data_IF_226321733010
#
_entry.id   IF_226321733010
#
_cell.length_a   1.000
_cell.length_b   1.000
_cell.length_c   1.000
_cell.angle_alpha   90.00
_cell.angle_beta   90.00
_cell.angle_gamma   90.00
#
_symmetry.space_group_name_H-M   'P 1'
#
loop_
_entity.id
_entity.type
_entity.pdbx_description
1 polymer ?
#
# COMPACT_ATOMS: atom_id res chain seq x y z
N UNK A 1 53.40 -71.58 -24.16
CA UNK A 1 51.95 -71.82 -23.30
C UNK A 1 51.99 -69.62 -23.79
N UNK A 2 50.94 -69.56 -24.37
CA UNK A 2 50.91 -68.09 -24.53
C UNK A 2 50.74 -67.39 -23.25
N UNK A 3 51.46 -66.25 -22.90
CA UNK A 3 51.04 -65.47 -21.22
C UNK A 3 49.99 -64.14 -22.10
N UNK A 4 49.11 -64.25 -21.38
CA UNK A 4 47.77 -63.56 -21.59
C UNK A 4 48.56 -62.14 -21.08
N UNK A 5 49.07 -60.91 -22.28
CA UNK A 5 49.19 -60.02 -21.47
C UNK A 5 48.22 -59.09 -20.90
N UNK A 6 48.25 -58.88 -19.54
CA UNK A 6 47.07 -58.62 -18.51
C UNK A 6 47.02 -57.08 -19.15
N UNK A 7 45.60 -57.21 -19.78
CA UNK A 7 45.37 -55.44 -19.80
C UNK A 7 44.42 -54.90 -18.70
N UNK A 8 45.08 -53.90 -17.81
CA UNK A 8 44.93 -53.31 -16.59
C UNK A 8 43.67 -52.25 -17.19
N UNK A 9 42.58 -52.49 -15.91
CA UNK A 9 41.35 -51.51 -16.32
C UNK A 9 42.04 -50.20 -16.51
N UNK A 10 41.42 -49.39 -16.83
CA UNK A 10 41.48 -48.13 -17.17
C UNK A 10 40.43 -47.16 -16.44
N UNK A 11 40.59 -46.64 -15.33
CA UNK A 11 39.60 -45.60 -14.60
C UNK A 11 39.86 -44.15 -15.47
N UNK A 12 39.12 -43.29 -14.55
CA UNK A 12 38.59 -41.85 -15.49
C UNK A 12 39.88 -41.08 -15.53
N UNK A 13 40.79 -41.80 -14.98
CA UNK A 13 42.77 -40.36 -15.84
C UNK A 13 43.24 -41.41 -15.75
N UNK A 14 43.95 -42.67 -15.96
CA UNK A 14 44.58 -43.48 -16.24
C UNK A 14 44.40 -45.08 -15.86
N UNK A 15 45.24 -46.32 -15.56
CA UNK A 15 45.06 -47.46 -15.02
C UNK A 15 44.87 -47.36 -13.67
N UNK A 16 43.88 -48.57 -13.43
CA UNK A 16 43.73 -49.24 -11.94
C UNK A 16 45.00 -48.98 -11.22
N UNK A 17 45.31 -48.60 -10.38
CA UNK A 17 46.53 -48.44 -9.48
C UNK A 17 46.64 -49.36 -8.61
N UNK A 18 45.85 -50.09 -8.04
CA UNK A 18 45.38 -50.94 -7.47
C UNK A 18 46.65 -52.35 -8.29
N UNK A 19 46.03 -52.56 -9.07
CA UNK A 19 46.16 -53.82 -10.48
C UNK A 19 47.37 -53.40 -10.99
N UNK A 20 47.79 -52.29 -11.10
CA UNK A 20 49.51 -51.93 -11.30
C UNK A 20 50.32 -52.47 -10.46
N UNK A 21 49.94 -52.06 -9.15
CA UNK A 21 50.99 -51.99 -7.73
C UNK A 21 51.09 -53.32 -7.84
N UNK A 22 49.92 -54.21 -7.84
CA UNK A 22 49.83 -55.49 -7.08
C UNK A 22 50.57 -56.20 -8.65
N UNK A 23 50.78 -55.88 -9.97
CA UNK A 23 50.91 -56.94 -10.82
C UNK A 23 52.62 -56.58 -10.69
N UNK A 24 52.80 -55.60 -10.68
CA UNK A 24 54.60 -54.81 -10.05
C UNK A 24 55.37 -55.58 -8.98
N UNK A 25 54.28 -55.88 -7.50
CA UNK A 25 54.47 -56.81 -7.14
C UNK A 25 54.96 -58.46 -7.11
N UNK A 26 54.06 -59.05 -8.19
CA UNK A 26 54.18 -60.40 -8.88
C UNK A 26 55.54 -60.47 -9.65
N UNK A 27 55.68 -59.52 -10.56
CA UNK A 27 57.05 -59.14 -11.40
C UNK A 27 58.39 -59.03 -10.52
N UNK A 28 58.45 -58.41 -9.08
CA UNK A 28 59.31 -58.30 -8.39
C UNK A 28 59.72 -59.78 -7.87
N UNK A 29 58.73 -60.75 -7.28
CA UNK A 29 58.89 -61.77 -6.55
C UNK A 29 59.45 -62.91 -7.65
N UNK A 30 58.79 -62.64 -9.11
CA UNK A 30 59.22 -63.60 -9.93
C UNK A 30 61.12 -63.31 -10.32
N UNK A 31 61.17 -61.85 -9.87
CA UNK A 31 62.49 -61.69 -10.58
C UNK A 31 63.49 -61.93 -9.36
N UNK A 32 62.90 -61.89 -7.94
CA UNK A 32 63.85 -62.70 -7.11
C UNK A 32 63.56 -63.90 -6.79
N UNK A 33 63.22 -64.60 -7.29
CA UNK A 33 62.92 -66.17 -7.61
C UNK A 33 63.91 -66.78 -9.06
N UNK A 34 64.12 -65.94 -9.69
CA UNK A 34 64.58 -66.15 -10.87
C UNK A 34 66.16 -65.70 -10.49
N UNK A 35 66.68 -64.68 -9.49
CA UNK A 35 68.07 -64.94 -8.86
C UNK A 35 68.68 -65.70 -8.30
N UNK A 36 67.63 -66.18 -7.40
CA UNK A 36 67.66 -67.58 -6.20
C UNK A 36 67.67 -68.77 -6.99
N UNK A 37 67.19 -69.02 -7.99
CA UNK A 37 67.33 -70.33 -9.14
C UNK A 37 68.74 -69.95 -9.36
N UNK A 38 69.51 -68.88 -10.37
CA UNK A 38 70.30 -68.46 -10.83
C UNK A 38 71.74 -68.68 -9.95
N UNK A 39 71.28 -68.27 -8.56
CA UNK A 39 72.61 -68.36 -7.53
C UNK A 39 72.83 -69.98 -7.00
N UNK A 40 71.61 -70.09 -6.65
CA UNK A 40 72.17 -72.34 -6.43
C UNK A 40 72.18 -72.65 -7.76
N UNK A 41 71.96 -72.29 -8.38
CA UNK A 41 72.89 -72.84 -10.15
C UNK A 41 73.80 -72.61 -10.12
N UNK A 42 74.88 -71.36 -10.20
CA UNK A 42 76.16 -70.97 -10.02
C UNK A 42 76.63 -72.08 -8.87
N UNK A 43 76.11 -72.07 -7.59
CA UNK A 43 76.82 -72.40 -6.12
C UNK A 43 77.01 -74.27 -6.78
N UNK A 44 75.71 -74.59 -7.65
CA UNK A 44 75.90 -75.83 -8.05
C UNK A 44 76.75 -76.38 -9.24
N UNK A 45 77.35 -75.32 -10.10
CA UNK A 45 78.37 -75.13 -10.98
C UNK A 45 79.87 -75.06 -10.38
N UNK A 46 79.71 -74.36 -9.07
CA UNK A 46 81.18 -74.12 -8.85
C UNK A 46 81.18 -75.27 -7.55
N UNK A 47 80.43 -75.91 -6.79
CA UNK A 47 80.98 -77.17 -6.49
C UNK A 47 81.17 -78.56 -7.43
N UNK A 48 80.85 -78.40 -8.62
CA UNK A 48 81.09 -79.06 -9.59
C UNK A 48 82.83 -79.40 -10.02
N UNK A 49 83.01 -77.63 -10.28
CA UNK A 49 84.45 -77.13 -10.65
C UNK A 49 85.49 -77.66 -9.82
N UNK A 50 84.82 -77.61 -8.42
CA UNK A 50 85.65 -77.67 -7.45
C UNK A 50 86.16 -79.74 -7.23
N UNK A 51 85.03 -80.45 -7.16
CA UNK A 51 84.81 -81.87 -7.26
C UNK A 51 85.84 -82.46 -8.83
N UNK A 52 85.97 -81.38 -9.61
CA UNK A 52 86.74 -81.93 -10.74
C UNK A 52 88.12 -81.44 -10.44
N UNK A 53 88.72 -80.36 -10.34
CA UNK A 53 89.76 -80.31 -9.46
C UNK A 53 90.48 -81.14 -8.02
N UNK A 54 89.77 -81.38 -7.42
CA UNK A 54 90.65 -83.18 -6.91
C UNK A 54 90.87 -84.36 -7.40
N UNK A 55 89.49 -84.43 -8.34
CA UNK A 55 89.83 -85.48 -8.90
C UNK A 55 91.07 -85.29 -9.77
N UNK A 56 91.45 -84.44 -9.92
CA UNK A 56 92.44 -84.07 -10.71
C UNK A 56 93.53 -83.82 -10.27
N UNK A 57 93.82 -83.17 -9.03
CA UNK A 57 94.87 -83.28 -7.93
C UNK A 57 95.26 -84.26 -7.43
N UNK A 58 94.13 -85.69 -7.03
CA UNK A 58 94.18 -87.09 -6.91
C UNK A 58 94.67 -88.14 -8.13
N UNK A 59 94.33 -87.40 -9.54
CA UNK A 59 95.52 -87.82 -10.43
C UNK A 59 96.91 -87.47 -10.76
N UNK A 60 97.38 -86.60 -10.87
CA UNK A 60 98.16 -86.13 -10.07
C UNK A 60 99.18 -86.89 -9.33
N UNK A 61 98.63 -86.72 -7.74
CA UNK A 61 99.18 -87.56 -7.06
C UNK A 61 99.66 -88.92 -7.09
N UNK A 62 98.50 -89.77 -7.92
CA UNK A 62 98.45 -91.41 -8.53
C UNK A 62 100.02 -91.21 -9.83
N UNK A 63 100.13 -90.56 -10.66
CA UNK A 63 100.97 -89.98 -11.05
C UNK A 63 102.71 -89.73 -10.68
N UNK A 64 102.33 -88.81 -9.57
CA UNK A 64 104.13 -88.85 -8.63
C UNK A 64 104.09 -90.62 -7.66
N UNK A 65 103.13 -90.67 -7.58
CA UNK A 65 102.94 -92.16 -6.88
C UNK A 65 103.92 -92.98 -7.84
N UNK A 66 103.71 -93.18 -9.02
CA UNK A 66 104.07 -94.14 -10.06
C UNK A 66 105.43 -93.52 -10.60
N UNK A 67 105.57 -92.20 -10.66
CA UNK A 67 106.90 -91.76 -10.88
C UNK A 67 108.23 -92.11 -9.73
N UNK A 68 107.70 -91.94 -8.19
CA UNK A 68 108.47 -92.64 -7.03
C UNK A 68 108.77 -93.95 -6.91
N UNK A 69 107.25 -95.04 -7.75
CA UNK A 69 107.98 -96.22 -8.09
C UNK A 69 109.05 -96.29 -9.10
N UNK A 70 108.29 -95.99 -10.04
CA UNK A 70 109.95 -96.18 -11.22
C UNK A 70 111.57 -96.12 -10.53
N UNK A 71 111.34 -94.72 -10.08
CA UNK A 71 112.71 -94.41 -9.48
C UNK A 71 113.45 -95.36 -8.34
N UNK A 72 112.48 -95.43 -7.32
CA UNK A 72 112.63 -96.70 -6.40
C UNK A 72 112.91 -97.96 -7.53
N UNK A 73 112.59 -98.20 -8.09
CA UNK A 73 112.52 -99.14 -8.73
C UNK A 73 114.40 -99.25 -9.93
N UNK A 74 114.45 -98.34 -10.21
CA UNK A 74 115.30 -97.77 -10.89
C UNK A 74 116.78 -97.79 -9.52
N UNK A 75 116.54 -96.97 -8.62
CA UNK A 75 117.43 -97.16 -7.55
C UNK A 75 117.87 -99.04 -7.37
N UNK A 76 116.91 -99.52 -6.98
CA UNK A 76 116.93 -101.09 -6.92
C UNK A 76 117.44 -102.31 -7.71
N UNK A 77 117.67 -101.02 -9.23
CA UNK A 77 118.19 -101.99 -10.09
C UNK A 77 119.80 -101.32 -9.91
N UNK A 78 120.17 -100.31 -9.93
CA UNK A 78 121.22 -100.00 -9.75
C UNK A 78 121.98 -100.50 -8.44
N UNK A 79 121.13 -100.73 -7.36
CA UNK A 79 121.70 -100.95 -6.02
C UNK A 79 122.29 -102.70 -6.55
N UNK A 80 121.76 -103.45 -7.27
CA UNK A 80 121.93 -104.68 -7.88
C UNK A 80 122.96 -104.84 -9.02
N UNK A 81 123.11 -103.90 -9.34
CA UNK A 81 124.08 -103.71 -10.58
C UNK A 81 125.76 -103.34 -9.57
N UNK A 82 125.29 -103.08 -8.34
CA UNK A 82 126.45 -102.02 -7.55
C UNK A 82 126.83 -103.72 -7.04
N UNK A 83 126.01 -104.14 -6.21
CA UNK A 83 125.90 -106.31 -5.64
C UNK A 83 126.35 -107.04 -6.22
N UNK A 84 126.14 -106.34 -7.96
CA UNK A 84 126.70 -107.73 -9.14
C UNK A 84 128.03 -106.95 -9.48
N UNK A 85 128.51 -106.54 -8.80
CA UNK A 85 130.27 -105.90 -9.16
C UNK A 85 131.29 -106.08 -8.81
N UNK A 86 131.22 -105.91 -6.76
CA UNK A 86 132.04 -106.60 -5.71
C UNK A 86 131.89 -108.03 -5.68
N UNK A 87 131.53 -108.63 -5.98
CA UNK A 87 131.91 -110.15 -6.18
C UNK A 87 132.75 -110.63 -7.31
N UNK A 88 133.99 -110.21 -7.07
CA UNK A 88 135.24 -110.81 -8.09
C UNK A 88 136.41 -111.25 -7.28
N UNK A 89 135.60 -112.58 -7.22
CA UNK A 89 136.65 -114.08 -6.53
C UNK A 89 136.92 -114.80 -7.91
N UNK A 90 138.38 -114.44 -8.52
CA UNK A 90 138.51 -115.30 -9.90
C UNK A 90 138.77 -116.73 -9.66
N UNK A 91 137.43 -117.52 -10.25
CA UNK A 91 137.42 -119.10 -10.57
C UNK A 91 135.89 -119.72 -10.44
N UNK A 92 135.39 -118.98 -11.95
CA UNK A 92 134.07 -119.72 -12.24
C UNK A 92 132.76 -119.04 -13.08
N UNK A 93 132.03 -119.74 -13.32
CA UNK A 93 130.99 -119.53 -13.95
C UNK A 93 130.45 -118.01 -14.89
N UNK A 94 131.49 -117.75 -16.19
CA UNK A 94 131.61 -116.77 -17.32
C UNK A 94 130.31 -116.58 -17.82
N UNK A 95 129.32 -117.71 -17.72
CA UNK A 95 127.83 -117.96 -18.45
C UNK A 95 126.69 -117.05 -17.54
N UNK A 96 126.28 -117.67 -16.50
CA UNK A 96 125.26 -117.13 -15.64
C UNK A 96 125.53 -115.96 -15.74
N UNK A 97 126.29 -114.87 -15.07
CA UNK A 97 126.55 -113.35 -15.30
C UNK A 97 126.54 -112.78 -17.23
N UNK A 98 126.34 -114.10 -17.79
CA UNK A 98 125.60 -113.30 -19.18
C UNK A 98 124.23 -113.82 -18.96
N UNK A 99 123.79 -114.69 -18.98
CA UNK A 99 122.48 -115.23 -19.09
C UNK A 99 121.95 -114.26 -18.17
N UNK A 100 121.70 -113.61 -16.87
CA UNK A 100 120.76 -112.56 -16.00
C UNK A 100 121.06 -111.51 -17.08
N UNK A 101 122.09 -110.93 -17.06
CA UNK A 101 122.19 -109.41 -18.09
C UNK A 101 121.27 -109.77 -19.79
N UNK A 102 121.36 -111.01 -20.73
CA UNK A 102 120.48 -111.23 -21.23
C UNK A 102 118.83 -111.35 -21.12
N UNK A 103 118.73 -111.66 -19.82
CA UNK A 103 117.15 -111.90 -19.27
C UNK A 103 116.65 -110.59 -18.77
N UNK A 104 117.65 -109.88 -18.19
CA UNK A 104 117.21 -108.72 -17.96
C UNK A 104 117.23 -107.56 -18.99
N UNK A 105 117.86 -107.81 -19.92
CA UNK A 105 117.93 -106.74 -21.58
C UNK A 105 116.77 -107.37 -22.15
N UNK A 106 116.04 -108.95 -22.18
CA UNK A 106 114.92 -109.60 -23.01
C UNK A 106 114.09 -108.77 -22.02
N UNK A 107 114.06 -108.59 -20.55
CA UNK A 107 112.51 -108.43 -19.70
C UNK A 107 112.50 -106.49 -20.22
N UNK A 108 113.59 -106.23 -20.36
CA UNK A 108 113.19 -104.70 -20.57
C UNK A 108 113.05 -104.15 -21.88
N UNK A 109 113.33 -105.03 -22.56
CA UNK A 109 113.08 -105.05 -24.27
C UNK A 109 111.73 -105.18 -24.04
N UNK A 110 110.53 -106.46 -23.31
CA UNK A 110 109.71 -106.93 -23.95
C UNK A 110 108.90 -105.80 -22.72
N UNK A 111 109.15 -104.91 -21.76
CA UNK A 111 108.89 -103.73 -20.91
C UNK A 111 108.42 -102.45 -21.65
N UNK A 112 109.89 -102.23 -22.63
CA UNK A 112 109.65 -101.27 -24.03
C UNK A 112 108.94 -101.71 -24.95
N UNK A 113 108.78 -103.22 -25.19
CA UNK A 113 107.74 -103.07 -26.23
C UNK A 113 106.01 -102.85 -25.78
N UNK A 114 106.05 -103.52 -24.20
CA UNK A 114 104.71 -103.14 -23.93
C UNK A 114 104.45 -101.74 -23.36
N UNK A 115 105.30 -100.91 -23.06
CA UNK A 115 105.49 -99.66 -22.79
C UNK A 115 104.97 -98.93 -24.21
N UNK A 116 105.96 -99.44 -25.17
CA UNK A 116 105.24 -98.75 -26.65
C UNK A 116 103.59 -99.02 -27.05
N UNK A 117 103.30 -100.28 -27.03
CA UNK A 117 102.14 -100.89 -27.09
C UNK A 117 100.88 -99.99 -26.05
N UNK A 118 101.39 -99.75 -24.78
CA UNK A 118 100.37 -98.85 -24.36
C UNK A 118 100.24 -97.41 -24.64
N UNK A 119 101.71 -96.70 -25.03
CA UNK A 119 101.69 -95.72 -25.26
C UNK A 119 100.85 -95.04 -27.07
N UNK A 120 100.82 -96.17 -27.67
CA UNK A 120 99.64 -96.12 -28.77
C UNK A 120 98.70 -96.58 -28.58
N UNK A 121 98.51 -97.49 -27.89
CA UNK A 121 96.73 -97.77 -27.48
C UNK A 121 96.39 -96.40 -26.87
N UNK A 122 96.96 -96.21 -25.70
CA UNK A 122 96.53 -94.53 -25.32
C UNK A 122 96.51 -93.47 -26.00
N UNK A 123 97.35 -93.56 -26.52
CA UNK A 123 97.22 -92.18 -27.97
C UNK A 123 96.43 -92.53 -28.89
N UNK A 124 95.74 -93.16 -29.36
CA UNK A 124 95.14 -94.31 -30.39
C UNK A 124 93.65 -93.69 -29.07
N UNK A 125 93.52 -93.80 -28.33
CA UNK A 125 92.58 -94.21 -27.18
C UNK A 125 91.76 -92.43 -26.96
N UNK A 126 92.92 -91.48 -26.70
CA UNK A 126 92.91 -90.17 -26.27
C UNK A 126 92.67 -89.27 -27.84
N UNK A 127 93.25 -89.85 -29.01
CA UNK A 127 92.47 -89.39 -30.48
C UNK A 127 91.30 -89.44 -30.87
N UNK A 128 90.86 -91.00 -30.33
CA UNK A 128 89.54 -90.90 -30.60
C UNK A 128 88.54 -90.08 -29.16
N UNK A 129 89.27 -90.26 -28.25
CA UNK A 129 88.02 -89.87 -27.13
C UNK A 129 88.24 -88.18 -27.71
N UNK A 130 89.15 -87.09 -28.46
CA UNK A 130 89.46 -86.01 -28.42
C UNK A 130 88.15 -86.39 -30.19
N UNK A 131 87.81 -87.17 -31.09
CA UNK A 131 87.38 -86.73 -32.04
C UNK A 131 85.88 -87.31 -31.50
N UNK A 132 85.42 -87.97 -30.90
CA UNK A 132 84.03 -88.58 -30.43
C UNK A 132 83.69 -87.30 -29.39
N UNK A 133 84.75 -86.43 -28.48
CA UNK A 133 84.35 -85.33 -28.31
C UNK A 133 83.90 -83.90 -29.13
N UNK A 134 84.85 -83.83 -30.26
CA UNK A 134 84.71 -82.79 -30.95
C UNK A 134 83.67 -82.64 -31.97
N UNK A 135 83.03 -84.04 -32.46
CA UNK A 135 81.80 -84.94 -32.82
C UNK A 135 81.04 -83.90 -32.30
N UNK A 136 80.83 -84.32 -30.58
CA UNK A 136 79.40 -84.06 -29.99
C UNK A 136 79.84 -82.82 -29.62
N UNK A 137 80.62 -82.07 -29.22
CA UNK A 137 80.79 -80.36 -29.46
C UNK A 137 79.92 -79.68 -30.88
N UNK A 138 80.49 -80.24 -31.74
CA UNK A 138 79.90 -79.57 -33.26
C UNK A 138 78.26 -80.36 -33.63
N UNK A 139 77.78 -81.03 -32.71
CA UNK A 139 76.25 -81.61 -32.87
C UNK A 139 75.88 -80.52 -32.14
N UNK A 140 76.17 -80.79 -30.76
CA UNK A 140 75.51 -79.19 -29.59
C UNK A 140 75.98 -77.69 -29.98
N UNK A 141 76.59 -77.56 -30.83
CA UNK A 141 76.80 -76.03 -31.98
C UNK A 141 75.61 -76.01 -32.48
N UNK A 142 75.15 -77.08 -33.25
CA UNK A 142 74.61 -76.99 -34.63
C UNK A 142 73.03 -77.54 -33.92
N UNK A 143 73.10 -77.75 -33.16
CA UNK A 143 71.66 -78.28 -32.22
C UNK A 143 70.85 -76.85 -31.68
N UNK A 144 71.85 -75.95 -30.97
CA UNK A 144 71.82 -74.71 -29.88
C UNK A 144 71.55 -74.09 -31.69
N UNK A 145 72.35 -73.91 -32.37
CA UNK A 145 72.40 -73.03 -33.55
C UNK A 145 70.85 -72.93 -34.14
N UNK A 146 70.12 -74.38 -34.31
CA UNK A 146 69.07 -74.41 -35.23
C UNK A 146 67.97 -74.20 -34.07
N UNK A 147 67.93 -74.39 -32.49
CA UNK A 147 67.25 -74.16 -31.75
C UNK A 147 67.10 -72.18 -31.51
N UNK A 148 68.21 -71.68 -31.38
CA UNK A 148 68.45 -70.19 -31.58
C UNK A 148 67.71 -69.61 -32.69
N UNK A 149 67.63 -70.63 -33.90
CA UNK A 149 67.52 -69.91 -35.13
C UNK A 149 66.02 -69.78 -35.21
N UNK A 150 65.13 -71.38 -34.31
CA UNK A 150 64.10 -71.17 -34.39
C UNK A 150 62.64 -70.38 -32.98
N UNK A 151 63.63 -70.12 -31.92
CA UNK A 151 63.40 -68.95 -31.50
C UNK A 151 62.87 -67.88 -31.48
N UNK A 152 64.43 -67.09 -32.97
CA UNK A 152 63.98 -66.33 -33.44
C UNK A 152 62.93 -65.58 -34.08
N UNK A 153 62.71 -66.84 -35.00
CA UNK A 153 62.07 -67.10 -36.03
C UNK A 153 60.80 -67.19 -34.83
N UNK A 154 60.39 -67.65 -34.19
CA UNK A 154 58.87 -67.71 -33.24
C UNK A 154 58.78 -66.27 -33.02
N UNK A 155 59.58 -65.61 -32.12
CA UNK A 155 59.48 -64.13 -31.60
C UNK A 155 59.87 -63.02 -32.17
N UNK A 156 60.21 -63.17 -33.23
CA UNK A 156 60.07 -62.81 -34.97
C UNK A 156 58.66 -62.70 -35.26
N UNK A 157 57.79 -64.00 -35.47
CA UNK A 157 56.52 -64.14 -35.56
C UNK A 157 55.94 -63.37 -34.82
N UNK A 158 55.52 -63.66 -33.25
CA UNK A 158 55.16 -63.25 -32.54
C UNK A 158 54.96 -61.81 -32.23
N UNK A 159 55.88 -61.02 -32.29
CA UNK A 159 56.27 -59.68 -32.91
C UNK A 159 55.78 -58.69 -33.86
N UNK A 160 55.49 -59.74 -34.82
CA UNK A 160 54.43 -58.85 -35.88
C UNK A 160 53.18 -59.30 -36.14
N UNK A 161 52.19 -60.48 -35.28
CA UNK A 161 51.69 -60.55 -34.85
C UNK A 161 50.75 -59.69 -33.89
N UNK A 162 51.78 -58.82 -32.47
CA UNK A 162 51.19 -58.43 -31.88
C UNK A 162 51.37 -56.93 -32.51
N UNK A 163 52.28 -56.58 -33.52
CA UNK A 163 52.27 -55.78 -34.18
C UNK A 163 50.83 -55.21 -35.04
N UNK A 164 50.81 -56.66 -36.10
CA UNK A 164 49.53 -56.45 -36.93
C UNK A 164 48.16 -56.04 -35.97
N UNK A 165 47.75 -56.43 -34.59
CA UNK A 165 47.07 -56.35 -33.32
C UNK A 165 46.79 -55.27 -33.69
N UNK A 166 47.94 -54.55 -32.85
CA UNK A 166 48.06 -53.09 -32.82
C UNK A 166 47.66 -51.99 -33.47
N UNK A 167 48.17 -52.39 -35.11
CA UNK A 167 47.95 -51.55 -36.18
C UNK A 167 46.20 -52.04 -36.47
N UNK A 168 45.77 -53.12 -36.21
CA UNK A 168 44.32 -53.25 -36.19
C UNK A 168 43.45 -52.59 -35.20
N UNK A 169 43.95 -52.86 -34.12
CA UNK A 169 42.99 -52.26 -32.70
C UNK A 169 43.08 -50.43 -32.79
N UNK A 170 44.25 -50.04 -33.19
CA UNK A 170 44.59 -48.65 -33.56
C UNK A 170 43.69 -47.90 -34.57
N UNK A 171 43.48 -49.00 -35.50
CA UNK A 171 42.88 -48.74 -36.82
C UNK A 171 41.39 -48.42 -36.46
N UNK A 172 40.90 -49.42 -35.88
CA UNK A 172 39.33 -49.66 -35.41
C UNK A 172 38.88 -48.47 -34.02
N UNK A 173 40.02 -48.07 -33.35
CA UNK A 173 40.02 -46.59 -32.48
C UNK A 173 39.39 -46.02 -33.65
N UNK A 174 40.37 -45.43 -34.08
CA UNK A 174 40.59 -44.40 -34.75
C UNK A 174 38.85 -44.10 -35.71
N UNK A 175 38.71 -45.36 -36.38
CA UNK A 175 37.31 -45.68 -37.00
C UNK A 175 35.95 -45.21 -36.18
N UNK A 176 36.20 -45.69 -34.59
CA UNK A 176 35.36 -45.36 -33.38
C UNK A 176 34.69 -43.66 -33.59
N UNK A 177 36.15 -43.15 -33.36
CA UNK A 177 36.72 -41.49 -32.97
C UNK A 177 35.86 -40.73 -33.98
N UNK A 178 36.29 -40.93 -35.49
CA UNK A 178 35.65 -40.54 -36.55
C UNK A 178 33.93 -40.56 -36.97
N UNK A 179 33.45 -41.77 -36.46
CA UNK A 179 31.94 -41.82 -36.47
C UNK A 179 31.39 -41.14 -35.27
N UNK A 180 32.05 -41.16 -33.76
CA UNK A 180 31.67 -39.68 -32.88
C UNK A 180 31.50 -38.83 -33.30
N UNK A 181 32.62 -38.13 -33.86
CA UNK A 181 32.88 -36.67 -33.94
C UNK A 181 31.86 -36.57 -35.26
N UNK A 182 31.75 -37.37 -36.27
CA UNK A 182 30.59 -37.37 -36.99
C UNK A 182 29.24 -36.94 -36.77
N UNK A 183 29.04 -38.28 -35.72
CA UNK A 183 27.55 -38.06 -34.55
C UNK A 183 27.44 -36.72 -33.65
N UNK A 184 28.45 -36.22 -33.01
CA UNK A 184 28.69 -34.90 -32.09
C UNK A 184 28.68 -33.97 -33.32
N UNK A 185 28.99 -33.78 -34.75
CA UNK A 185 28.94 -32.64 -35.95
C UNK A 185 27.36 -32.52 -35.93
N UNK A 186 26.88 -33.24 -36.53
CA UNK A 186 25.17 -33.70 -37.11
C UNK A 186 24.68 -33.51 -35.78
N UNK A 187 24.64 -33.49 -34.23
CA UNK A 187 23.50 -33.07 -33.28
C UNK A 187 24.07 -31.72 -33.09
N UNK A 188 25.44 -31.13 -33.10
CA UNK A 188 25.62 -29.71 -32.97
C UNK A 188 24.96 -29.24 -33.92
N UNK A 189 24.98 -29.42 -35.26
CA UNK A 189 24.10 -29.06 -36.38
C UNK A 189 22.61 -29.11 -36.33
N UNK A 190 22.15 -29.80 -35.38
CA UNK A 190 20.92 -29.71 -34.90
C UNK A 190 20.46 -28.96 -34.22
N UNK A 191 21.02 -28.87 -33.10
CA UNK A 191 20.87 -27.74 -31.79
C UNK A 191 20.76 -26.47 -32.35
N UNK A 192 21.85 -26.24 -33.41
CA UNK A 192 22.26 -24.67 -34.16
C UNK A 192 20.88 -24.28 -34.68
N UNK A 193 20.43 -25.31 -35.76
CA UNK A 193 19.08 -25.21 -36.89
C UNK A 193 17.82 -25.49 -35.45
N UNK A 194 17.78 -26.20 -33.94
CA UNK A 194 16.68 -25.92 -33.68
C UNK A 194 16.82 -24.55 -32.73
N UNK A 195 17.65 -23.74 -32.20
CA UNK A 195 18.10 -22.77 -31.84
C UNK A 195 17.95 -21.73 -33.06
N UNK A 196 18.21 -21.56 -33.60
CA UNK A 196 17.49 -20.99 -35.18
C UNK A 196 16.33 -20.44 -35.13
N UNK A 197 15.40 -21.87 -35.16
CA UNK A 197 14.01 -22.10 -34.93
C UNK A 197 13.10 -20.89 -33.70
N UNK A 198 13.58 -21.68 -32.79
CA UNK A 198 13.39 -20.80 -31.32
C UNK A 198 14.04 -19.45 -31.28
N UNK A 199 14.75 -19.34 -31.70
CA UNK A 199 14.83 -17.30 -31.95
C UNK A 199 13.92 -16.84 -32.90
N UNK A 200 13.94 -17.42 -33.78
CA UNK A 200 12.75 -16.84 -34.61
C UNK A 200 11.38 -16.90 -34.37
N UNK A 201 10.86 -17.58 -32.85
CA UNK A 201 9.82 -17.92 -32.69
C UNK A 201 9.66 -16.77 -31.89
N UNK A 202 10.41 -16.76 -30.86
CA UNK A 202 10.74 -15.84 -29.71
C UNK A 202 10.74 -14.36 -30.29
N UNK A 203 11.28 -14.16 -31.15
CA UNK A 203 11.61 -12.75 -31.76
C UNK A 203 9.75 -12.58 -32.55
N UNK A 204 9.50 -13.34 -33.27
CA UNK A 204 7.78 -13.35 -33.80
C UNK A 204 7.01 -13.06 -32.83
N UNK A 205 6.97 -13.88 -31.71
CA UNK A 205 6.22 -14.02 -30.37
C UNK A 205 6.09 -12.04 -29.94
N UNK A 206 7.76 -11.62 -29.27
CA UNK A 206 8.22 -10.44 -28.64
C UNK A 206 7.73 -9.61 -30.21
N UNK A 207 7.21 -9.75 -31.77
CA UNK A 207 6.86 -8.49 -32.20
C UNK A 207 5.18 -8.67 -32.43
N UNK A 208 4.90 -10.01 -31.87
CA UNK A 208 2.85 -9.48 -31.67
C UNK A 208 2.52 -8.87 -30.31
N UNK A 209 4.05 -9.77 -29.16
CA UNK A 209 2.93 -9.07 -27.85
C UNK A 209 3.37 -7.30 -27.95
N UNK A 210 4.14 -7.13 -28.31
CA UNK A 210 4.16 -5.48 -28.72
C UNK A 210 3.40 -4.37 -29.86
N UNK A 211 3.07 -5.70 -31.02
CA UNK A 211 1.98 -4.99 -31.72
C UNK A 211 0.43 -5.12 -30.92
N UNK A 212 0.17 -6.14 -30.00
CA UNK A 212 -0.83 -5.96 -29.46
C UNK A 212 -0.86 -4.63 -28.22
N UNK A 213 0.24 -4.44 -27.49
CA UNK A 213 0.43 -3.42 -26.35
C UNK A 213 0.41 -2.55 -26.96
N UNK A 214 0.39 -1.84 -28.60
CA UNK A 214 0.36 -1.15 -29.11
C UNK A 214 -0.90 -0.89 -29.75
N UNK A 215 -1.59 -1.54 -30.00
CA UNK A 215 -3.08 -1.87 -30.08
C UNK A 215 -3.96 -1.45 -29.06
N UNK A 216 -3.85 -1.96 -27.82
CA UNK A 216 -4.59 -2.01 -26.18
C UNK A 216 -4.05 -0.27 -25.86
N UNK A 217 -3.15 0.39 -26.58
CA UNK A 217 -2.32 1.61 -25.80
C UNK A 217 -3.22 2.65 -26.57
N UNK A 218 -3.43 2.50 -27.92
CA UNK A 218 -4.54 3.28 -28.56
C UNK A 218 -5.48 3.33 -28.76
N UNK A 219 -5.91 1.87 -28.18
CA UNK A 219 -7.43 2.37 -28.16
C UNK A 219 -7.95 2.93 -26.55
N UNK A 220 -6.81 2.62 -25.86
CA UNK A 220 -7.38 3.25 -24.70
C UNK A 220 -7.08 4.90 -24.23
N UNK A 221 -6.10 5.49 -25.60
CA UNK A 221 -6.44 6.81 -25.94
C UNK A 221 -7.27 7.09 -26.73
N UNK A 222 -7.86 6.36 -27.40
CA UNK A 222 -9.15 6.97 -27.99
C UNK A 222 -10.49 7.02 -27.09
N UNK A 223 -10.69 6.04 -26.00
CA UNK A 223 -11.63 5.87 -25.02
C UNK A 223 -11.19 6.73 -24.23
N UNK A 224 -9.79 7.83 -24.00
CA UNK A 224 -9.86 8.45 -22.84
C UNK A 224 -10.15 9.55 -23.92
N UNK A 225 -9.68 9.99 -25.14
CA UNK A 225 -10.42 11.02 -25.95
C UNK A 225 -11.97 11.09 -25.84
N UNK A 226 -12.41 9.99 -25.61
CA UNK A 226 -13.68 10.16 -25.99
C UNK A 226 -14.55 10.53 -24.46
N UNK A 227 -13.98 10.20 -23.21
CA UNK A 227 -14.45 10.70 -22.37
C UNK A 227 -14.31 11.68 -22.25
N UNK A 228 -13.02 12.30 -22.51
CA UNK A 228 -12.76 13.70 -22.09
C UNK A 228 -13.67 14.69 -23.21
N UNK A 229 -14.10 14.31 -24.23
CA UNK A 229 -14.97 15.20 -25.37
C UNK A 229 -15.62 14.88 -24.45
N UNK A 230 -16.19 13.99 -23.95
CA UNK A 230 -17.99 13.48 -23.45
C UNK A 230 -18.35 15.08 -22.24
N UNK A 231 -16.96 14.61 -21.04
CA UNK A 231 -16.97 15.75 -20.13
C UNK A 231 -16.86 17.32 -20.62
N UNK A 232 -15.81 17.45 -21.70
CA UNK A 232 -16.29 19.10 -21.59
C UNK A 232 -17.47 19.22 -22.74
N UNK A 233 -18.27 18.21 -23.49
CA UNK A 233 -19.69 18.40 -24.19
C UNK A 233 -20.70 18.77 -22.72
N UNK A 234 -20.62 17.79 -21.64
CA UNK A 234 -21.28 17.68 -20.36
C UNK A 234 -21.30 19.01 -19.23
N UNK A 235 -19.75 19.73 -19.41
CA UNK A 235 -19.38 20.69 -18.88
C UNK A 235 -20.25 21.58 -19.69
N UNK A 236 -19.95 21.99 -20.55
CA UNK A 236 -20.43 22.94 -21.35
C UNK A 236 -22.48 22.84 -21.45
N UNK A 237 -22.68 22.22 -20.84
CA UNK A 237 -24.35 21.88 -21.30
C UNK A 237 -24.44 22.67 -19.41
N UNK A 238 -23.54 22.18 -18.37
CA UNK A 238 -24.05 22.71 -16.98
C UNK A 238 -23.35 24.18 -17.03
N UNK A 239 -22.71 24.17 -17.82
CA UNK A 239 -21.83 26.02 -17.61
C UNK A 239 -23.48 26.86 -18.48
N UNK A 240 -24.46 26.36 -19.50
CA UNK A 240 -25.35 26.92 -20.09
C UNK A 240 -26.52 26.95 -19.08
N UNK A 241 -26.61 25.67 -18.77
CA UNK A 241 -27.92 25.46 -17.78
C UNK A 241 -27.53 26.55 -16.21
N UNK A 242 -26.25 26.65 -15.75
CA UNK A 242 -25.89 28.04 -14.99
C UNK A 242 -26.04 29.17 -15.23
N UNK A 243 -25.57 29.66 -16.58
CA UNK A 243 -26.17 30.66 -16.98
C UNK A 243 -28.08 31.20 -17.35
N UNK A 244 -28.42 30.30 -17.34
CA UNK A 244 -29.42 30.60 -17.95
C UNK A 244 -30.34 30.54 -16.28
N UNK A 245 -30.40 29.67 -15.63
CA UNK A 245 -30.88 29.71 -14.11
C UNK A 245 -30.22 31.05 -13.85
N UNK A 246 -29.43 32.12 -14.26
CA UNK A 246 -29.03 33.03 -13.27
C UNK A 246 -29.61 34.30 -13.91
N UNK A 247 -30.13 33.98 -15.31
CA UNK A 247 -30.78 34.88 -16.19
C UNK A 247 -32.32 35.41 -16.19
N UNK A 248 -32.76 33.90 -15.60
CA UNK A 248 -34.33 33.57 -14.99
C UNK A 248 -34.56 33.94 -13.40
N UNK A 249 -33.38 33.85 -12.28
CA UNK A 249 -33.61 34.42 -10.95
C UNK A 249 -33.10 36.22 -11.31
N UNK A 250 -32.45 36.52 -11.97
CA UNK A 250 -32.11 38.03 -12.31
C UNK A 250 -33.21 38.17 -12.80
N UNK A 251 -34.03 37.90 -13.53
CA UNK A 251 -35.61 38.40 -14.09
C UNK A 251 -36.72 38.18 -13.26
N UNK A 252 -36.79 37.26 -12.45
CA UNK A 252 -37.35 37.31 -11.14
C UNK A 252 -37.33 38.14 -10.54
N UNK A 253 -35.85 38.17 -9.97
CA UNK A 253 -35.68 39.59 -8.55
C UNK A 253 -35.98 41.00 -9.33
N UNK A 254 -35.76 41.22 -10.67
CA UNK A 254 -36.38 42.55 -11.11
C UNK A 254 -37.26 42.26 -11.34
N UNK A 255 -38.23 41.69 -11.12
CA UNK A 255 -40.30 41.59 -11.44
C UNK A 255 -40.41 41.55 -10.12
N UNK A 256 -40.14 40.81 -9.43
CA UNK A 256 -39.98 41.25 -7.32
C UNK A 256 -39.45 42.52 -7.05
N UNK A 257 -38.67 43.23 -7.69
CA UNK A 257 -38.10 44.19 -7.19
C UNK A 257 -39.26 45.22 -7.87
N UNK A 258 -39.35 45.22 -9.25
CA UNK A 258 -40.33 45.79 -9.67
C UNK A 258 -41.67 46.08 -9.07
N UNK A 259 -42.33 45.31 -8.57
CA UNK A 259 -43.47 44.65 -8.14
C UNK A 259 -43.70 45.37 -6.72
N UNK A 260 -42.30 45.15 -5.83
CA UNK A 260 -41.97 46.13 -4.90
C UNK A 260 -41.88 47.33 -4.38
N UNK A 261 -41.06 48.05 -5.94
CA UNK A 261 -41.32 49.57 -5.86
C UNK A 261 -42.79 49.99 -6.00
N UNK A 262 -43.10 49.30 -6.76
CA UNK A 262 -44.97 49.69 -7.71
C UNK A 262 -46.15 49.12 -6.28
N UNK A 263 -45.50 48.87 -5.22
CA UNK A 263 -46.25 48.79 -3.78
C UNK A 263 -45.87 49.73 -2.90
N UNK A 264 -44.62 50.26 -2.54
CA UNK A 264 -43.88 51.24 -1.81
C UNK A 264 -44.57 52.44 -2.52
N UNK A 265 -44.74 52.78 -3.68
CA UNK A 265 -45.11 54.13 -4.59
C UNK A 265 -46.78 53.80 -4.13
N UNK A 266 -47.36 52.85 -4.20
CA UNK A 266 -48.96 52.77 -4.15
C UNK A 266 -49.13 53.18 -2.68
N UNK A 267 -48.35 52.56 -1.61
CA UNK A 267 -48.15 52.84 0.18
C UNK A 267 -48.26 54.69 0.02
N UNK A 268 -47.03 55.47 -0.50
CA UNK A 268 -46.96 56.44 -0.13
C UNK A 268 -48.11 57.79 -1.33
N UNK A 269 -48.30 57.25 -2.39
CA UNK A 269 -49.70 57.81 -2.87
C UNK A 269 -50.49 57.69 -1.84
N UNK A 270 -51.15 56.48 -1.29
CA UNK A 270 -52.23 56.66 -0.57
C UNK A 270 -52.08 57.18 0.39
N UNK A 271 -50.90 57.28 1.38
CA UNK A 271 -50.16 58.12 2.50
C UNK A 271 -51.01 59.43 2.45
N UNK A 272 -50.07 59.95 1.15
CA UNK A 272 -49.94 61.56 0.77
C UNK A 272 -51.03 61.82 0.14
N UNK A 273 -52.23 61.12 -0.40
CA UNK A 273 -53.70 61.34 -0.40
C UNK A 273 -54.36 61.15 0.98
N UNK A 274 -53.79 60.51 1.79
CA UNK A 274 -54.61 60.12 3.58
C UNK A 274 -54.45 61.56 4.05
N UNK A 275 -53.09 62.09 4.15
CA UNK A 275 -52.83 63.46 4.58
C UNK A 275 -53.41 64.37 3.63
N UNK A 276 -53.17 64.77 3.08
CA UNK A 276 -54.07 65.64 1.82
C UNK A 276 -55.49 65.82 1.91
N UNK A 277 -55.99 64.68 2.50
CA UNK A 277 -57.36 64.31 2.70
C UNK A 277 -57.70 64.84 4.11
N UNK A 278 -56.94 64.74 5.40
CA UNK A 278 -56.87 64.81 6.18
C UNK A 278 -56.56 66.30 6.74
N UNK A 279 -56.00 67.25 5.88
CA UNK A 279 -54.95 68.52 5.62
C UNK A 279 -56.42 69.32 4.97
N UNK A 280 -56.88 68.73 4.23
CA UNK A 280 -58.78 69.30 3.43
C UNK A 280 -59.71 69.46 4.85
N UNK A 281 -59.89 68.51 5.46
CA UNK A 281 -60.96 67.77 6.72
C UNK A 281 -60.48 68.77 7.84
N UNK A 282 -59.04 69.30 7.68
CA UNK A 282 -58.62 70.39 8.96
C UNK A 282 -58.82 71.53 8.51
N UNK A 283 -58.94 72.17 7.31
CA UNK A 283 -59.36 73.25 6.92
C UNK A 283 -60.20 73.75 7.26
N UNK A 284 -61.22 72.50 6.84
CA UNK A 284 -62.90 72.82 6.35
C UNK A 284 -63.45 72.88 8.19
N UNK A 285 -62.53 71.93 9.19
CA UNK A 285 -63.29 72.11 10.88
C UNK A 285 -62.94 73.51 10.64
N UNK A 286 -61.45 74.29 10.41
CA UNK A 286 -61.42 75.52 10.96
C UNK A 286 -62.44 76.55 10.01
N UNK A 287 -62.41 76.33 8.97
CA UNK A 287 -63.35 77.03 8.25
C UNK A 287 -65.07 77.26 9.24
N UNK A 288 -65.25 76.03 9.50
CA UNK A 288 -66.62 75.88 10.11
C UNK A 288 -66.61 76.33 11.26
N UNK A 289 -65.62 76.58 12.26
CA UNK A 289 -65.18 77.16 13.57
C UNK A 289 -65.21 78.02 13.92
N UNK A 290 -64.35 78.97 12.54
CA UNK A 290 -64.36 80.42 12.42
C UNK A 290 -65.86 80.65 11.81
N UNK A 291 -66.60 80.07 10.87
CA UNK A 291 -67.91 80.54 11.02
C UNK A 291 -69.26 80.37 11.69
N UNK A 292 -68.76 79.93 12.58
CA UNK A 292 -69.54 79.54 14.24
C UNK A 292 -69.05 80.24 15.16
N UNK A 293 -67.60 80.59 15.08
CA UNK A 293 -67.31 81.56 16.19
C UNK A 293 -67.97 83.46 15.53
N UNK A 294 -67.92 83.79 14.31
CA UNK A 294 -68.29 84.62 13.52
C UNK A 294 -70.37 84.96 13.94
N UNK A 295 -71.03 83.81 13.11
CA UNK A 295 -72.03 83.47 13.90
C UNK A 295 -72.44 83.77 15.31
N UNK A 296 -71.09 83.13 16.52
CA UNK A 296 -71.68 83.60 17.66
C UNK A 296 -71.53 84.94 18.68
N UNK A 297 -70.47 85.81 17.81
CA UNK A 297 -70.39 86.85 18.06
C UNK A 297 -71.60 87.98 17.40
N UNK A 298 -72.26 87.69 16.19
CA UNK A 298 -73.21 88.17 15.57
C UNK A 298 -74.30 87.58 16.91
N UNK A 299 -74.60 86.95 16.89
CA UNK A 299 -75.81 86.63 17.63
C UNK A 299 -75.32 87.28 19.23
N UNK A 300 -74.09 87.23 19.82
CA UNK A 300 -74.42 87.98 20.72
C UNK A 300 -74.35 89.23 20.99
N UNK A 301 -73.42 90.02 19.97
CA UNK A 301 -74.14 91.43 19.18
C UNK A 301 -75.11 91.63 19.05
N UNK A 302 -76.26 90.79 18.61
CA UNK A 302 -77.80 91.04 18.44
C UNK A 302 -78.38 90.78 20.25
N UNK A 303 -78.23 89.88 20.82
CA UNK A 303 -78.62 89.77 21.75
C UNK A 303 -78.23 91.08 22.48
N UNK A 304 -77.26 91.59 23.09
CA UNK A 304 -76.64 92.81 23.41
C UNK A 304 -77.35 93.91 22.66
N UNK A 305 -77.68 94.31 21.46
CA UNK A 305 -78.76 95.11 21.02
C UNK A 305 -79.89 95.21 21.38
N UNK A 306 -80.75 94.03 21.40
CA UNK A 306 -81.83 93.84 22.02
C UNK A 306 -81.85 93.73 23.57
N UNK A 307 -81.09 93.48 23.91
CA UNK A 307 -81.30 94.06 25.54
C UNK A 307 -81.26 95.57 25.97
N UNK A 308 -80.04 96.13 25.31
CA UNK A 308 -79.89 97.57 25.26
C UNK A 308 -81.56 98.11 24.89
N UNK A 309 -81.77 97.88 22.83
CA UNK A 309 -83.10 98.62 23.09
C UNK A 309 -84.61 97.89 24.27
N UNK A 310 -84.50 97.00 24.77
CA UNK A 310 -85.54 96.40 25.59
C UNK A 310 -84.91 97.23 27.04
N UNK A 311 -84.05 97.59 27.56
CA UNK A 311 -83.76 98.44 28.48
C UNK A 311 -83.76 100.18 28.19
N UNK A 312 -84.11 100.72 27.18
CA UNK A 312 -84.16 102.11 26.31
C UNK A 312 -85.97 102.28 26.60
N UNK A 313 -86.15 101.21 26.03
CA UNK A 313 -87.80 101.15 25.91
C UNK A 313 -88.52 101.04 27.25
N UNK A 314 -88.03 100.29 28.57
CA UNK A 314 -87.94 100.35 29.88
C UNK A 314 -88.35 101.28 30.41
N UNK A 315 -87.04 102.32 30.27
CA UNK A 315 -86.70 103.67 30.62
C UNK A 315 -87.58 104.69 30.06
N UNK A 316 -87.79 104.52 29.09
CA UNK A 316 -88.92 105.26 28.09
C UNK A 316 -90.32 105.42 28.66
N UNK A 317 -90.70 104.04 28.79
CA UNK A 317 -91.92 103.47 29.43
C UNK A 317 -92.15 104.22 30.93
N UNK A 318 -91.15 103.91 31.63
CA UNK A 318 -91.21 104.28 33.08
C UNK A 318 -91.20 106.10 33.11
N UNK A 319 -90.35 106.91 32.09
CA UNK A 319 -90.68 108.49 31.78
C UNK A 319 -91.60 108.65 31.54
N UNK A 320 -92.71 107.81 30.52
CA UNK A 320 -93.75 108.31 29.97
C UNK A 320 -94.64 108.21 31.03
N UNK A 321 -94.71 106.92 31.83
CA UNK A 321 -95.54 106.89 32.96
C UNK A 321 -95.35 108.02 34.15
N UNK A 322 -93.97 108.23 34.83
CA UNK A 322 -93.77 109.37 35.44
C UNK A 322 -94.37 110.57 34.98
N UNK A 323 -94.21 110.88 33.69
CA UNK A 323 -94.66 112.47 33.11
C UNK A 323 -96.21 112.37 33.19
N UNK A 324 -97.09 111.36 33.06
CA UNK A 324 -98.90 111.38 32.68
C UNK A 324 -99.18 111.29 34.30
N UNK A 325 -98.76 110.52 35.27
CA UNK A 325 -98.51 110.58 36.75
C UNK A 325 -98.26 112.27 37.17
N UNK A 326 -97.37 112.91 36.85
CA UNK A 326 -96.89 114.48 36.87
C UNK A 326 -97.63 115.03 36.11
N UNK A 327 -98.62 114.74 34.76
CA UNK A 327 -99.84 115.44 34.49
C UNK A 327 -100.79 115.22 35.11
N UNK A 328 -101.23 114.14 35.26
CA UNK A 328 -102.61 114.11 36.34
C UNK A 328 -102.57 114.82 37.52
N UNK A 329 -101.55 114.57 38.41
CA UNK A 329 -101.23 115.59 39.80
C UNK A 329 -101.54 116.75 39.20
N UNK A 330 -100.99 117.86 38.02
CA UNK A 330 -100.96 119.19 37.64
C UNK A 330 -102.26 119.18 37.48
N UNK A 331 -103.23 117.94 36.44
CA UNK A 331 -104.32 118.14 36.12
C UNK A 331 -105.09 118.10 37.56
N UNK A 332 -105.04 117.44 38.27
CA UNK A 332 -106.20 117.27 39.72
C UNK A 332 -105.96 118.75 40.58
N UNK A 333 -104.50 118.96 41.04
CA UNK A 333 -104.15 120.10 41.39
C UNK A 333 -104.85 121.39 40.84
N UNK A 334 -104.91 121.30 39.23
CA UNK A 334 -105.88 123.02 38.70
C UNK A 334 -107.14 122.75 38.92
N UNK A 335 -107.50 121.20 38.71
CA UNK A 335 -109.17 121.66 39.10
C UNK A 335 -109.80 121.47 40.28
N UNK A 336 -109.14 121.35 41.27
CA UNK A 336 -109.54 121.55 42.96
C UNK A 336 -108.68 122.58 42.96
N UNK A 337 -107.58 123.68 42.77
CA UNK A 337 -108.16 125.69 42.41
C UNK A 337 -108.86 126.18 41.78
N UNK A 338 -109.51 125.16 40.70
CA UNK A 338 -110.53 125.98 40.12
C UNK A 338 -111.72 125.90 40.71
N UNK A 339 -112.09 124.84 41.42
CA UNK A 339 -113.26 124.18 42.02
C UNK A 339 -113.08 125.31 43.57
N UNK A 340 -112.23 125.75 43.85
CA UNK A 340 -111.55 126.49 45.26
C UNK A 340 -112.02 128.18 44.82
N UNK A 341 -111.91 128.14 43.24
CA UNK A 341 -111.99 129.30 43.03
C UNK A 341 -113.56 129.79 42.92
N UNK A 342 -114.31 128.97 42.00
CA UNK A 342 -115.72 128.75 41.94
C UNK A 342 -116.75 129.25 43.23
N UNK A 343 -116.33 128.79 44.34
CA UNK A 343 -116.66 128.50 45.20
C UNK A 343 -116.87 130.32 46.00
N UNK A 344 -115.25 130.57 45.81
CA UNK A 344 -115.17 132.19 46.34
C UNK A 344 -116.20 132.69 45.48
N UNK A 345 -116.87 132.91 43.88
CA UNK A 345 -117.59 133.52 43.08
C UNK A 345 -118.54 133.25 43.73
N UNK A 346 -119.31 132.12 43.67
CA UNK A 346 -120.56 131.30 44.62
C UNK A 346 -120.69 132.62 45.70
N UNK A 347 -120.20 132.17 46.95
CA UNK A 347 -120.04 133.29 47.79
C UNK A 347 -119.98 134.63 47.82
N UNK A 348 -119.32 135.67 46.76
CA UNK A 348 -119.58 136.55 46.34
C UNK A 348 -120.99 136.82 45.76
N UNK A 349 -121.54 136.03 45.30
CA UNK A 349 -122.74 136.13 44.29
C UNK A 349 -123.74 136.35 45.34
N UNK A 350 -123.81 135.07 46.03
CA UNK A 350 -124.63 135.18 47.44
C UNK A 350 -124.78 136.37 48.04
N UNK A 351 -123.56 136.84 48.71
CA UNK A 351 -123.82 138.49 49.41
C UNK A 351 -124.14 139.32 48.71
N UNK A 352 -124.21 139.33 47.38
CA UNK A 352 -125.01 140.63 46.32
C UNK A 352 -126.75 140.45 46.52
N UNK A 353 -126.73 139.47 46.31
CA UNK A 353 -128.64 139.41 46.03
C UNK A 353 -129.31 139.81 47.34
N UNK A 354 -128.32 139.35 48.81
CA UNK A 354 -128.86 139.51 50.03
C UNK A 354 -129.33 140.90 50.21
N UNK A 355 -128.21 141.93 49.58
CA UNK A 355 -128.54 143.33 49.75
C UNK A 355 -129.43 144.09 49.02
N UNK A 356 -130.39 143.16 47.73
CA UNK A 356 -131.78 143.79 47.32
C UNK A 356 -132.74 143.62 47.35
N UNK A 357 -132.82 142.17 48.19
CA UNK A 357 -133.95 142.06 48.98
C UNK A 357 -134.18 142.75 50.15
N UNK A 358 -133.68 143.48 50.98
CA UNK A 358 -133.79 144.05 52.18
C UNK A 358 -134.32 145.48 51.29
N UNK A 359 -134.46 145.75 50.43
CA UNK A 359 -135.15 147.13 49.47
C UNK A 359 -137.16 147.02 49.18
N UNK A 360 -137.52 145.32 48.96
CA UNK A 360 -138.69 145.23 48.80
C UNK A 360 -139.30 144.83 49.69
N UNK A 361 -138.66 144.22 50.57
CA UNK A 361 -139.27 144.08 52.21
C UNK A 361 -140.32 144.61 53.25
N UNK A 362 -139.84 146.09 52.97
CA UNK A 362 -139.95 147.25 53.83
C UNK A 362 -141.45 147.60 52.74
N UNK A 363 -141.95 147.35 51.97
CA UNK A 363 -143.17 147.89 51.26
C UNK A 363 -144.50 147.25 51.21
N UNK A 364 -144.28 146.05 51.75
CA UNK A 364 -145.04 145.31 52.10
C UNK A 364 -145.23 144.62 54.21
N UNK A 365 -145.65 145.88 54.60
CA UNK A 365 -145.70 145.74 56.38
C UNK A 365 -146.83 144.99 55.99
N UNK A 366 -146.96 143.68 57.90
CA UNK A 366 -147.85 143.08 58.01
C UNK A 366 -148.04 141.71 57.07
N UNK A 367 -147.05 140.42 57.58
CA UNK A 367 -147.64 139.63 58.81
C UNK A 367 -146.72 139.05 59.30
N UNK A 368 -147.25 138.82 60.78
CA UNK A 368 -146.46 138.00 61.48
C UNK A 368 -145.97 136.51 61.18
N UNK A 369 -145.11 135.43 61.72
CA UNK A 369 -143.56 135.59 62.61
C UNK A 369 -142.84 134.61 62.92
N UNK A 370 -142.02 134.50 63.83
CA UNK A 370 -140.93 133.21 64.23
C UNK A 370 -140.62 132.20 62.85
N UNK A 371 -139.76 131.60 63.08
CA UNK A 371 -138.48 131.06 64.20
C UNK A 371 -137.93 129.92 64.14
N UNK A 372 -136.57 130.11 64.81
CA UNK A 372 -135.97 128.94 65.15
C UNK A 372 -136.36 127.54 65.38
N UNK A 373 -135.72 126.67 65.40
CA UNK A 373 -134.31 125.99 65.18
C UNK A 373 -133.89 124.28 64.85
N UNK A 374 -132.87 124.04 64.75
CA UNK A 374 -132.67 122.38 65.33
C UNK A 374 -132.61 121.29 64.82
N UNK A 375 -132.13 120.05 64.49
CA UNK A 375 -131.40 119.21 65.34
C UNK A 375 -130.80 118.40 64.60
N UNK A 376 -129.62 117.92 65.79
CA UNK A 376 -128.13 116.43 65.52
C UNK A 376 -128.84 115.70 64.95
N UNK A 377 -128.22 114.47 64.53
CA UNK A 377 -127.72 112.71 64.72
C UNK A 377 -127.24 112.56 63.55
N UNK A 378 -126.49 111.13 64.29
CA UNK A 378 -126.21 109.53 63.88
C UNK A 378 -125.98 108.85 62.56
N UNK A 379 -125.21 108.17 62.13
CA UNK A 379 -124.05 106.97 62.40
C UNK A 379 -124.96 105.95 61.62
N UNK A 380 -124.16 104.87 61.54
CA UNK A 380 -123.96 103.13 60.94
C UNK A 380 -123.10 103.04 59.40
N UNK A 381 -123.06 101.93 59.42
CA UNK A 381 -122.75 100.48 59.78
C UNK A 381 -122.09 99.70 58.00
N UNK A 382 -120.20 99.31 58.52
CA UNK A 382 -120.02 97.98 58.94
C UNK A 382 -119.95 97.05 58.37
N UNK A 383 -119.48 95.90 58.77
CA UNK A 383 -118.80 94.60 58.31
C UNK A 383 -119.16 94.04 56.98
N UNK A 384 -118.16 92.87 56.47
CA UNK A 384 -117.20 91.87 57.61
C UNK A 384 -116.74 90.73 56.55
N UNK A 385 -115.62 90.08 56.90
CA UNK A 385 -115.46 88.45 56.72
C UNK A 385 -115.01 87.70 56.03
N UNK A 386 -114.18 87.21 55.59
CA UNK A 386 -113.91 85.83 54.58
C UNK A 386 -112.29 85.06 54.92
N UNK A 387 -111.99 84.01 55.69
CA UNK A 387 -110.87 83.27 55.42
C UNK A 387 -111.32 81.75 54.44
N UNK A 388 -110.49 80.84 54.85
CA UNK A 388 -110.24 79.50 54.70
C UNK A 388 -109.45 78.92 53.24
N UNK A 389 -108.42 78.04 52.99
CA UNK A 389 -108.09 77.34 53.64
C UNK A 389 -108.37 75.19 52.31
N UNK A 390 -107.37 74.67 52.50
CA UNK A 390 -107.37 73.41 51.20
C UNK A 390 -106.77 73.56 50.08
N UNK A 391 -105.81 72.61 49.62
CA UNK A 391 -105.17 71.31 50.28
C UNK A 391 -105.28 70.09 48.45
N UNK A 392 -104.41 69.58 48.91
CA UNK A 392 -103.85 67.70 47.74
C UNK A 392 -103.33 68.19 46.77
N UNK A 393 -103.05 67.50 45.67
CA UNK A 393 -102.01 66.33 46.10
C UNK A 393 -101.28 66.28 44.61
N UNK A 394 -100.50 65.44 44.48
CA UNK A 394 -99.70 63.80 45.02
C UNK A 394 -98.53 63.97 43.47
N UNK A 395 -97.36 62.85 43.71
CA UNK A 395 -97.01 62.10 45.07
C UNK A 395 -95.88 61.36 44.58
N UNK A 396 -94.46 61.20 45.31
CA UNK A 396 -93.80 60.15 45.45
C UNK A 396 -93.30 59.30 43.97
N UNK A 397 -91.92 58.65 43.75
CA UNK A 397 -90.93 58.22 45.13
C UNK A 397 -89.65 58.14 44.25
N UNK A 398 -88.39 57.80 44.82
CA UNK A 398 -87.48 57.54 45.99
C UNK A 398 -87.11 56.29 44.97
N UNK A 399 -85.97 56.24 45.22
CA UNK A 399 -84.88 54.96 45.72
C UNK A 399 -84.71 53.70 44.71
N UNK A 400 -83.22 54.09 44.37
CA UNK A 400 -82.35 52.32 44.18
C UNK A 400 -82.04 51.08 44.71
N UNK A 401 -82.21 49.91 44.22
CA UNK A 401 -80.75 49.81 44.34
C UNK A 401 -79.73 48.86 43.70
N UNK A 402 -78.69 48.42 43.86
CA UNK A 402 -77.72 47.34 43.66
C UNK A 402 -77.64 45.88 42.91
N UNK A 403 -76.61 45.31 42.08
CA UNK A 403 -76.17 44.49 42.25
C UNK A 403 -76.31 43.45 41.39
N UNK A 404 -75.57 42.63 40.20
CA UNK A 404 -74.84 41.64 40.05
C UNK A 404 -75.36 40.31 39.91
N UNK A 405 -75.34 39.18 39.78
CA UNK A 405 -74.42 38.87 39.08
C UNK A 405 -74.62 38.20 37.32
N UNK A 406 -73.78 37.31 36.89
CA UNK A 406 -73.51 36.11 36.04
C UNK A 406 -72.06 35.88 35.29
N UNK A 407 -71.69 35.25 34.79
CA UNK A 407 -70.68 34.53 34.55
C UNK A 407 -70.21 33.86 32.80
N UNK A 408 -68.99 33.23 32.05
CA UNK A 408 -68.75 33.29 31.14
C UNK A 408 -68.82 34.60 29.72
N UNK A 409 -67.79 34.50 29.21
CA UNK A 409 -67.10 33.58 28.08
C UNK A 409 -68.08 33.31 26.81
N UNK A 410 -67.45 32.90 25.47
CA UNK A 410 -66.22 32.72 25.56
C UNK A 410 -66.30 33.90 23.99
N UNK A 411 -64.99 34.42 23.42
CA UNK A 411 -64.36 34.23 22.18
C UNK A 411 -62.78 34.85 22.23
N UNK A 412 -61.94 34.03 21.59
CA UNK A 412 -60.95 34.63 20.76
C UNK A 412 -60.35 33.50 20.09
N UNK A 413 -60.83 33.24 18.62
CA UNK A 413 -59.71 32.66 17.34
C UNK A 413 -58.23 33.27 18.04
N UNK A 414 -57.87 32.02 17.72
CA UNK A 414 -56.03 32.22 17.51
C UNK A 414 -55.42 31.03 16.49
N UNK A 415 -54.94 31.38 15.50
CA UNK A 415 -54.31 30.40 14.76
C UNK A 415 -53.17 29.53 15.02
N UNK A 416 -52.59 27.99 14.71
CA UNK A 416 -51.44 27.88 14.84
C UNK A 416 -50.95 28.18 14.12
N UNK A 417 -49.61 29.13 14.17
CA UNK A 417 -48.37 29.69 13.26
C UNK A 417 -47.59 28.09 13.25
N UNK A 418 -46.44 28.08 12.79
CA UNK A 418 -46.03 26.97 12.35
C UNK A 418 -43.98 27.22 12.63
N UNK A 419 -43.50 26.02 13.02
CA UNK A 419 -42.37 25.50 13.05
C UNK A 419 -41.63 26.20 13.97
N UNK A 420 -40.97 25.55 15.13
CA UNK A 420 -39.65 24.30 15.20
C UNK A 420 -39.72 23.29 15.67
N UNK A 421 -39.41 22.32 15.02
CA UNK A 421 -38.65 21.01 15.64
C UNK A 421 -37.27 20.82 15.60
N UNK A 422 -37.18 20.49 16.99
CA UNK A 422 -35.22 20.74 17.23
C UNK A 422 -34.98 18.98 17.04
N UNK A 423 -34.60 19.04 15.74
CA UNK A 423 -33.94 17.35 15.79
C UNK A 423 -32.36 17.61 15.73
N UNK A 424 -31.45 16.11 16.34
CA UNK A 424 -30.04 16.69 16.79
C UNK A 424 -28.89 16.83 15.82
N UNK A 425 -28.28 17.68 16.11
CA UNK A 425 -27.48 17.75 15.31
C UNK A 425 -26.27 16.34 15.15
N UNK A 426 -26.07 15.84 13.72
CA UNK A 426 -24.90 15.16 13.69
C UNK A 426 -24.38 14.83 12.34
N UNK A 427 -23.02 15.49 12.76
CA UNK A 427 -21.81 15.48 11.27
C UNK A 427 -22.09 14.33 10.86
N UNK A 428 -22.00 14.49 9.24
CA UNK A 428 -21.92 13.48 8.66
C UNK A 428 -20.55 12.75 7.51
N UNK A 429 -19.49 13.40 8.51
CA UNK A 429 -18.20 13.39 7.75
C UNK A 429 -17.41 13.18 9.02
N UNK A 430 -17.33 12.55 10.01
CA UNK A 430 -16.53 12.03 10.67
C UNK A 430 -15.92 10.66 10.30
N UNK A 431 -16.44 9.17 9.93
CA UNK A 431 -16.32 8.42 9.74
C UNK A 431 -15.29 8.22 8.28
N UNK A 432 -14.36 8.65 7.99
CA UNK A 432 -13.58 8.42 6.95
C UNK A 432 -12.45 8.69 6.63
N UNK A 433 -11.83 8.30 8.40
CA UNK A 433 -10.54 8.06 8.14
C UNK A 433 -10.24 6.85 7.42
N UNK A 434 -8.97 6.89 6.84
CA UNK A 434 -8.41 5.74 6.09
C UNK A 434 -7.38 5.70 6.49
N UNK A 435 -7.10 4.47 6.94
CA UNK A 435 -5.04 3.91 7.37
C UNK A 435 -4.33 4.05 6.34
N UNK A 436 -3.51 4.94 6.38
CA UNK A 436 -2.75 4.84 5.42
C UNK A 436 -0.95 4.78 6.32
N UNK A 437 -0.28 3.49 6.03
CA UNK A 437 0.71 3.78 7.02
C UNK A 437 1.96 3.03 6.48
N UNK A 438 2.59 4.05 6.09
CA UNK A 438 4.10 3.79 5.09
C UNK A 438 4.36 4.67 4.61
N UNK A 439 5.34 5.18 5.69
CA UNK A 439 6.52 6.45 4.73
C UNK A 439 7.71 5.81 4.11
N UNK A 440 7.92 6.10 3.07
CA UNK A 440 9.23 5.24 1.91
C UNK A 440 10.26 7.18 2.52
N UNK A 441 11.25 6.55 3.15
CA UNK A 441 12.08 7.82 3.42
C UNK A 441 13.39 7.47 2.37
N UNK A 442 14.56 8.31 1.80
CA UNK A 442 15.08 7.95 0.65
C UNK A 442 16.55 7.65 0.95
N UNK A 443 17.46 7.52 0.24
CA UNK A 443 18.69 7.13 0.86
C UNK A 443 19.66 8.62 0.92
N UNK A 444 20.92 8.54 1.67
CA UNK A 444 21.87 9.48 1.44
C UNK A 444 22.95 8.67 0.73
N UNK A 445 24.22 8.91 0.04
CA UNK A 445 24.84 8.60 -0.83
C UNK A 445 26.06 8.45 0.02
N UNK A 446 27.20 7.93 0.01
CA UNK A 446 29.04 8.23 0.25
C UNK A 446 29.86 7.58 1.32
N UNK A 447 30.84 7.02 0.77
CA UNK A 447 31.99 6.83 1.65
C UNK A 447 32.14 6.59 3.07
N UNK A 448 32.77 5.30 3.38
CA UNK A 448 32.95 4.89 4.70
C UNK A 448 34.10 3.48 4.95
N UNK A 449 34.99 3.19 4.38
CA UNK A 449 35.98 2.23 4.56
C UNK A 449 35.47 0.76 5.05
N UNK A 450 36.92 0.17 4.86
CA UNK A 450 36.90 -1.46 4.34
C UNK A 450 36.90 -2.24 6.16
N UNK A 451 37.36 -3.39 6.03
CA UNK A 451 36.63 -4.60 5.84
C UNK A 451 36.37 -6.08 7.01
N UNK A 452 35.49 -6.40 7.24
CA UNK A 452 35.47 -8.30 7.39
C UNK A 452 34.94 -9.18 7.29
N UNK A 453 35.18 -10.37 7.21
CA UNK A 453 34.93 -11.84 7.64
C UNK A 453 33.83 -12.77 6.89
N UNK A 454 33.61 -12.88 5.59
CA UNK A 454 32.48 -13.93 5.42
C UNK A 454 32.87 -15.21 6.34
N UNK A 455 31.70 -15.50 6.89
CA UNK A 455 31.29 -16.90 7.88
C UNK A 455 30.79 -17.64 6.74
N UNK A 456 31.66 -18.91 7.33
CA UNK A 456 31.15 -20.22 5.88
C UNK A 456 30.41 -20.82 6.79
N UNK A 457 29.27 -21.02 5.97
CA UNK A 457 28.05 -22.18 6.94
C UNK A 457 27.81 -23.34 6.10
N UNK A 458 28.63 -24.21 6.98
CA UNK A 458 28.79 -25.66 6.81
C UNK A 458 27.02 -26.38 6.40
N UNK A 459 26.61 -26.76 5.61
CA UNK A 459 25.21 -27.17 6.05
C UNK A 459 25.32 -28.84 5.81
N UNK A 460 25.07 -29.49 6.62
CA UNK A 460 25.53 -31.07 6.63
C UNK A 460 24.24 -31.74 5.89
N UNK A 461 24.66 -32.01 4.87
CA UNK A 461 23.50 -33.18 4.20
C UNK A 461 23.47 -34.60 4.20
N UNK A 462 22.23 -34.78 5.08
CA UNK A 462 21.97 -35.84 6.23
C UNK A 462 21.26 -36.27 4.43
N UNK A 463 21.95 -37.52 4.39
CA UNK A 463 21.26 -38.76 3.12
C UNK A 463 20.71 -39.74 4.10
N UNK A 464 19.67 -39.38 3.35
CA UNK A 464 18.50 -40.78 3.48
C UNK A 464 18.63 -41.56 2.16
N UNK A 465 19.18 -42.94 2.58
CA UNK A 465 19.21 -44.28 1.98
C UNK A 465 17.78 -44.41 2.02
N UNK A 466 17.19 -44.59 0.76
CA UNK A 466 15.91 -44.68 0.53
C UNK A 466 16.21 -46.62 0.18
N UNK A 467 15.82 -47.38 1.00
CA UNK A 467 15.72 -48.85 0.54
C UNK A 467 14.70 -49.43 -0.30
N UNK A 468 14.73 -49.14 -1.96
CA UNK A 468 13.88 -49.85 -2.68
C UNK A 468 13.39 -51.30 -2.48
N UNK A 469 12.83 -51.44 -1.73
CA UNK A 469 12.24 -52.98 -2.14
C UNK A 469 11.40 -53.11 -2.95
N UNK A 470 12.13 -54.44 -3.84
CA UNK A 470 11.62 -54.66 -5.00
C UNK A 470 10.53 -55.45 -5.52
N UNK A 471 9.92 -55.46 -5.35
CA UNK A 471 8.29 -55.66 -5.64
C UNK A 471 7.98 -56.68 -6.94
N UNK A 472 8.23 -58.34 -6.74
CA UNK A 472 8.05 -59.28 -7.69
C UNK A 472 6.52 -59.20 -8.05
N UNK A 473 5.16 -58.59 -7.82
CA UNK A 473 4.28 -58.88 -8.26
C UNK A 473 4.01 -58.27 -10.05
N UNK A 474 5.08 -57.82 -10.50
CA UNK A 474 5.08 -56.69 -11.81
C UNK A 474 5.20 -57.82 -13.09
N UNK A 475 6.07 -58.60 -13.28
CA UNK A 475 6.31 -59.92 -14.41
C UNK A 475 5.59 -61.23 -14.16
N UNK A 476 3.99 -60.81 -14.41
CA UNK A 476 3.08 -61.97 -14.46
C UNK A 476 1.72 -61.81 -15.33
#
# INVERSE_FOLDING_TARGET
MAEQQQAFDQVFRGYDREQVDAAMASLRGELDELRGQGETAALATEARVQHLSEDLDAAIARADQAEARMLRLAQQVQTLDEEGADDTTPEGDGEEGRQTRVRFAEILRVAEDQASTLVTNASTSAERILDDANAERDRIRKEAQEEAARVLQEAQHEAELARRRSETEQTAHRARIETELGSLGEKVSQADREAQVLLGEAERAAAAMRAQAQRETDDLKLDADRIVREAKARRVELDAAITRRQDDAQQEFLRLHSQAVAHAERITSDANDKVASALAHAKHVAEQSEAYEQLSKAQAAQIEASAKARASSMLDEARQRSQSIVDTVTKHTKDVLRDAEDRTRSLRYQQTQLNGFMAEVQSLMHVADAADPRTWSAAGSEAAAGPDDAVADASTASSAPAAVPSVAAEDRVVVPDSHTASAPDTDPLADLAIEVDEPVEGEPLEDGAEPSTTSEQVVDVVWHEEDEEYDPAIDR
#
